data_IF_440679258405
#
_entry.id   IF_440679258405
#
_cell.length_a   1.000
_cell.length_b   1.000
_cell.length_c   1.000
_cell.angle_alpha   90.00
_cell.angle_beta   90.00
_cell.angle_gamma   90.00
#
_symmetry.space_group_name_H-M   'P 1'
#
loop_
_entity.id
_entity.type
_entity.pdbx_description
1 polymer ?
#
# COMPACT_ATOMS: atom_id res chain seq x y z
N UNK A 1 8.56 3.88 16.90
CA UNK A 1 7.58 4.35 16.38
C UNK A 1 6.90 3.85 14.87
N UNK A 2 7.62 3.01 14.10
CA UNK A 2 7.13 1.65 13.79
C UNK A 2 5.99 0.95 14.19
N UNK A 3 7.43 0.03 15.01
CA UNK A 3 6.61 -0.85 15.58
C UNK A 3 5.36 -1.00 16.11
N UNK A 4 4.92 0.44 17.01
CA UNK A 4 4.04 0.62 17.39
C UNK A 4 2.63 1.40 16.75
N UNK A 5 2.85 1.41 15.52
CA UNK A 5 1.83 1.35 13.91
C UNK A 5 1.71 0.72 13.55
N UNK A 6 2.55 -0.62 13.46
CA UNK A 6 2.29 -2.01 12.77
C UNK A 6 1.64 -2.67 13.97
N UNK A 7 1.56 -2.62 15.63
CA UNK A 7 0.72 -3.22 16.38
C UNK A 7 -0.32 -2.67 16.13
N UNK A 8 -0.88 -1.50 15.88
CA UNK A 8 -2.26 -1.21 15.98
C UNK A 8 -2.61 -1.44 14.66
N UNK A 9 -2.11 -1.37 13.60
CA UNK A 9 -2.62 -1.49 12.05
C UNK A 9 -2.96 -3.43 11.76
N UNK A 10 -1.99 -4.06 12.82
CA UNK A 10 -1.76 -4.99 12.98
C UNK A 10 -3.71 -5.94 13.61
N UNK A 11 -4.20 -4.66 14.23
CA UNK A 11 -5.57 -5.23 14.76
C UNK A 11 -6.43 -5.26 13.33
N UNK A 12 -6.61 -3.72 13.18
CA UNK A 12 -7.06 -3.35 12.02
C UNK A 12 -7.21 -4.24 10.51
N UNK A 13 -6.13 -4.46 9.45
CA UNK A 13 -5.64 -4.69 8.66
C UNK A 13 -5.02 -5.86 8.75
N UNK A 14 -5.08 -6.62 9.59
CA UNK A 14 -4.84 -7.87 9.75
C UNK A 14 -5.69 -9.01 8.59
N UNK A 15 -6.44 -8.97 8.28
CA UNK A 15 -7.33 -9.64 7.25
C UNK A 15 -6.74 -9.32 5.72
N UNK A 16 -6.74 -7.84 5.53
CA UNK A 16 -6.42 -7.09 4.46
C UNK A 16 -4.78 -7.31 4.49
N UNK A 17 -4.15 -7.28 5.26
CA UNK A 17 -2.30 -7.86 5.05
C UNK A 17 -2.28 -9.51 4.73
N UNK A 18 -2.81 -10.11 5.68
CA UNK A 18 -2.91 -11.71 5.28
C UNK A 18 -3.75 -11.77 3.29
N UNK A 19 -4.83 -11.42 3.29
CA UNK A 19 -5.30 -11.45 1.95
C UNK A 19 -4.26 -10.90 0.94
N UNK A 20 -4.02 -9.73 1.55
CA UNK A 20 -2.93 -9.10 0.39
C UNK A 20 -1.39 -9.76 -0.05
N UNK A 21 -1.08 -10.43 1.15
CA UNK A 21 0.14 -11.48 0.98
C UNK A 21 0.07 -12.57 0.51
N UNK A 22 -1.18 -13.44 0.26
CA UNK A 22 -1.89 -14.47 -0.03
C UNK A 22 -1.76 -14.45 -1.29
N UNK A 23 -2.34 -13.29 -1.98
CA UNK A 23 -2.51 -13.33 -3.52
C UNK A 23 -1.43 -12.73 -4.49
N UNK A 24 -0.90 -12.08 -3.13
CA UNK A 24 0.69 -11.65 -4.42
C UNK A 24 1.94 -11.38 -3.18
N UNK A 25 2.48 -12.65 -3.17
CA UNK A 25 3.25 -13.09 -2.01
C UNK A 25 4.92 -11.90 -2.95
N UNK A 26 4.48 -11.83 -3.80
CA UNK A 26 5.98 -11.09 -4.22
C UNK A 26 6.01 -9.89 -4.10
N UNK A 27 5.40 -9.00 -3.50
CA UNK A 27 5.11 -7.89 -2.51
C UNK A 27 6.30 -7.71 -1.38
N UNK A 28 7.05 -6.47 -1.73
CA UNK A 28 7.75 -6.32 0.06
C UNK A 28 7.52 -5.78 0.70
N UNK A 29 8.32 -5.45 2.26
CA UNK A 29 7.23 -4.93 2.50
C UNK A 29 7.05 -3.42 2.57
N UNK A 30 7.71 -2.77 1.90
CA UNK A 30 7.34 -1.49 1.38
C UNK A 30 6.47 -1.46 0.42
N UNK A 31 6.00 -2.21 -0.31
CA UNK A 31 4.65 -2.58 -0.91
C UNK A 31 3.10 -2.49 -0.44
N UNK A 32 3.60 -3.54 0.64
CA UNK A 32 2.30 -3.82 1.75
C UNK A 32 1.83 -2.65 2.47
N UNK A 33 3.71 -1.86 3.27
CA UNK A 33 2.87 -0.34 3.60
C UNK A 33 2.58 0.58 2.64
N UNK A 34 2.75 0.70 1.87
CA UNK A 34 2.20 1.63 0.52
C UNK A 34 0.73 0.88 0.70
N UNK A 35 0.44 -0.05 0.29
CA UNK A 35 -0.89 -0.38 0.23
C UNK A 35 -2.14 -0.76 1.55
N UNK A 36 -1.42 -0.59 2.59
CA UNK A 36 -2.05 -0.34 4.03
C UNK A 36 -2.14 1.29 3.84
N UNK A 37 -1.46 2.35 3.49
CA UNK A 37 -1.74 3.74 3.47
C UNK A 37 -2.50 4.21 2.12
N UNK A 38 -2.52 3.52 0.92
CA UNK A 38 -4.00 3.56 0.10
C UNK A 38 -4.83 3.09 0.41
N UNK A 39 -4.78 1.89 1.20
CA UNK A 39 -6.69 2.05 2.07
C UNK A 39 -6.95 2.73 2.76
N UNK A 40 -5.95 3.30 3.72
CA UNK A 40 -6.69 4.55 4.45
C UNK A 40 -7.23 5.65 3.65
N UNK A 41 -6.45 5.48 2.58
CA UNK A 41 -7.26 6.83 1.50
C UNK A 41 -6.47 7.51 1.26
N UNK A 42 -5.48 7.83 2.07
CA UNK A 42 -4.06 8.97 2.28
C UNK A 42 -3.60 9.39 0.65
N UNK A 43 -3.14 10.34 0.46
CA UNK A 43 -2.80 11.21 -0.37
C UNK A 43 -1.04 10.88 -1.04
N UNK A 44 -1.00 10.58 -2.24
CA UNK A 44 0.75 10.46 -2.32
C UNK A 44 1.40 11.77 -1.60
N UNK A 45 1.07 12.97 -1.41
CA UNK A 45 1.23 14.09 -0.54
C UNK A 45 1.37 14.15 0.83
N UNK A 46 0.68 13.01 1.30
CA UNK A 46 0.63 12.53 2.63
C UNK A 46 1.58 10.99 3.01
N UNK A 47 1.96 10.27 2.20
CA UNK A 47 2.30 9.65 2.33
C UNK A 47 4.18 9.60 2.09
N UNK A 48 4.09 10.74 1.49
CA UNK A 48 5.66 11.19 0.89
C UNK A 48 6.63 10.83 2.81
N UNK A 49 6.17 11.71 3.56
CA UNK A 49 6.53 12.00 4.51
C UNK A 49 6.37 11.04 5.33
N UNK A 50 5.61 10.07 5.23
CA UNK A 50 5.46 8.51 6.41
C UNK A 50 6.66 7.57 5.36
N UNK A 51 6.33 7.87 4.52
CA UNK A 51 7.86 6.84 3.52
C UNK A 51 9.05 7.27 3.49
N UNK A 52 9.54 8.50 4.07
CA UNK A 52 10.62 8.98 3.85
C UNK A 52 11.24 9.30 2.80
N UNK A 53 10.37 9.61 1.74
CA UNK A 53 10.76 9.79 -0.03
C UNK A 53 9.81 11.01 -0.50
N UNK A 54 10.38 11.44 -1.55
CA UNK A 54 9.77 12.62 -2.72
C UNK A 54 8.11 12.38 -2.90
N UNK A 55 7.09 12.86 -2.71
CA UNK A 55 5.98 12.75 -3.94
C UNK A 55 5.95 12.07 -4.83
N UNK A 56 7.32 12.60 -5.89
CA UNK A 56 7.56 12.02 -7.05
C UNK A 56 8.26 10.69 -6.82
N UNK A 57 8.79 9.97 -5.68
CA UNK A 57 8.93 8.59 -5.39
C UNK A 57 7.79 7.66 -5.29
N UNK A 58 6.90 8.43 -4.13
CA UNK A 58 5.20 7.68 -3.98
C UNK A 58 5.18 7.47 -5.37
N UNK A 59 4.63 8.30 -6.36
CA UNK A 59 3.98 7.97 -7.76
C UNK A 59 4.89 7.15 -8.43
N UNK A 60 6.18 6.95 -8.58
CA UNK A 60 6.94 5.81 -8.80
C UNK A 60 6.98 4.51 -8.13
N UNK A 61 6.57 4.42 -7.16
CA UNK A 61 6.27 3.38 -6.34
C UNK A 61 5.14 2.61 -6.64
N UNK A 62 4.01 3.57 -6.49
CA UNK A 62 2.02 3.49 -7.18
C UNK A 62 2.13 2.68 -8.27
N UNK A 63 3.43 3.76 -9.49
CA UNK A 63 3.36 3.02 -10.63
C UNK A 63 3.75 1.70 -10.61
N UNK A 64 5.18 1.33 -10.15
CA UNK A 64 5.66 -0.38 -9.81
C UNK A 64 4.76 -1.24 -9.20
N UNK A 65 3.84 -0.68 -8.19
CA UNK A 65 2.69 -1.63 -7.09
C UNK A 65 1.77 -1.93 -8.49
N UNK A 66 1.56 -1.32 -9.14
CA UNK A 66 -0.07 -1.45 -10.38
C UNK A 66 0.53 -2.43 -10.90
N UNK A 67 1.90 -2.47 -11.50
CA UNK A 67 2.63 -3.68 -11.79
C UNK A 67 2.65 -4.97 -11.25
N UNK A 68 2.75 -4.70 -10.44
CA UNK A 68 3.12 -6.02 -9.37
C UNK A 68 2.20 -7.02 -8.66
N UNK A 69 0.62 -5.86 -8.99
CA UNK A 69 -0.95 -6.25 -8.52
C UNK A 69 -1.62 -6.40 -10.11
N UNK A 70 -0.61 -6.67 -10.70
CA UNK A 70 -1.57 -6.76 -12.71
C UNK A 70 -2.28 -5.78 -12.79
N UNK A 71 -2.33 -4.35 -12.08
CA UNK A 71 -3.63 -3.94 -12.91
C UNK A 71 -3.64 -3.33 -14.28
N UNK A 72 -4.98 -3.04 -14.95
CA UNK A 72 -4.51 -2.03 -16.24
C UNK A 72 -4.21 -1.02 -15.58
N UNK A 73 -4.21 0.04 -16.75
CA UNK A 73 -4.37 1.58 -16.53
C UNK A 73 -5.68 2.01 -16.01
N UNK A 74 -6.68 1.96 -16.53
CA UNK A 74 -7.96 2.20 -16.11
C UNK A 74 -8.25 2.40 -14.51
N UNK A 75 -7.89 0.61 -14.47
CA UNK A 75 -7.98 0.50 -12.69
C UNK A 75 -7.71 1.17 -11.10
N UNK A 76 -8.42 1.49 -10.70
CA UNK A 76 -8.19 2.61 -9.98
C UNK A 76 -7.53 1.76 -8.59
N UNK A 77 -6.38 1.85 -8.75
CA UNK A 77 -5.77 1.18 -7.52
C UNK A 77 -6.32 1.30 -6.20
N UNK A 78 -6.61 2.47 -5.30
CA UNK A 78 -7.29 2.42 -4.29
C UNK A 78 -8.42 1.98 -4.32
N UNK A 79 -9.49 1.97 -5.47
CA UNK A 79 -10.39 1.07 -5.41
C UNK A 79 -10.47 -0.03 -5.17
N UNK A 80 -9.70 -0.87 -6.17
CA UNK A 80 -9.18 -2.24 -6.13
C UNK A 80 -8.69 -2.72 -4.43
N UNK A 81 -7.43 -2.06 -3.57
CA UNK A 81 -7.13 -2.08 -2.41
C UNK A 81 -8.43 -2.35 -1.66
N UNK A 82 -9.07 -1.31 -1.54
CA UNK A 82 -10.60 -1.59 -1.26
C UNK A 82 -11.57 -2.47 -1.53
N UNK A 83 -11.08 -3.32 -2.39
CA UNK A 83 -12.40 -4.37 -2.97
C UNK A 83 -11.76 -5.88 -1.98
N UNK A 84 -10.41 -5.38 -1.79
CA UNK A 84 -9.33 -6.68 -0.99
C UNK A 84 -9.75 -6.68 0.27
#
# INVERSE_FOLDING_TARGET
EWEIFETNLNQIHNEFIINLSKKFPHLTPKDVKLCVYLKMNLSSKEIAPMMNISFRGVELHRYRLRKKLNLSQEENLSKFLLSL
#
